data_IF_902825476361
#
_entry.id   IF_902825476361
#
_cell.length_a   1.000
_cell.length_b   1.000
_cell.length_c   1.000
_cell.angle_alpha   90.00
_cell.angle_beta   90.00
_cell.angle_gamma   90.00
#
_symmetry.space_group_name_H-M   'P 1'
#
loop_
_entity.id
_entity.type
_entity.pdbx_description
1 polymer ?
#
# COMPACT_ATOMS: atom_id res chain seq x y z
N UNK A 1 -0.50 9.02 1.93
CA UNK A 1 -1.26 8.13 2.17
C UNK A 1 -1.56 7.64 3.73
N UNK A 2 -0.98 7.70 5.21
CA UNK A 2 -1.09 7.74 6.39
C UNK A 2 -3.18 8.37 6.91
N UNK A 3 -3.04 9.68 6.29
CA UNK A 3 -4.31 9.88 6.20
C UNK A 3 -5.27 9.65 5.15
N UNK A 4 -5.13 9.43 4.12
CA UNK A 4 -6.06 8.15 3.09
C UNK A 4 -6.22 7.29 4.20
N UNK A 5 -5.61 5.99 4.04
CA UNK A 5 -5.55 4.97 5.29
C UNK A 5 -6.41 5.17 6.19
N UNK A 6 -6.13 6.32 7.41
CA UNK A 6 -7.44 6.68 8.57
C UNK A 6 -8.37 6.91 8.04
N UNK A 7 -8.73 7.74 6.68
CA UNK A 7 -10.17 8.32 6.64
C UNK A 7 -11.02 7.10 6.15
N UNK A 8 -10.19 6.20 4.92
CA UNK A 8 -11.23 4.88 4.30
C UNK A 8 -11.38 3.68 5.72
N UNK A 9 -10.93 3.95 6.57
CA UNK A 9 -10.85 2.90 7.46
C UNK A 9 -11.77 3.85 8.64
N UNK A 10 -11.69 5.18 9.29
CA UNK A 10 -12.69 5.42 9.67
C UNK A 10 -14.21 5.47 9.18
N UNK A 11 -14.26 5.72 8.10
CA UNK A 11 -15.69 5.43 6.87
C UNK A 11 -16.34 4.09 7.08
N UNK A 12 -15.63 2.67 7.04
CA UNK A 12 -15.52 1.56 7.38
C UNK A 12 -15.74 1.33 8.86
N UNK A 13 -15.90 2.29 9.50
CA UNK A 13 -16.14 1.96 11.52
C UNK A 13 -14.96 1.71 12.00
N UNK A 14 -13.93 1.81 11.74
CA UNK A 14 -12.72 1.50 12.23
C UNK A 14 -12.38 2.43 12.97
N UNK A 15 -11.58 2.67 14.45
CA UNK A 15 -10.67 4.08 14.93
C UNK A 15 -9.40 3.90 15.13
N UNK A 16 -8.68 4.99 14.62
CA UNK A 16 -7.40 5.01 15.35
C UNK A 16 -7.10 5.50 16.78
N UNK A 17 -6.25 4.23 17.19
CA UNK A 17 -6.05 4.49 18.70
C UNK A 17 -4.44 4.28 18.91
N UNK A 18 -3.91 4.68 20.04
CA UNK A 18 -2.86 4.74 20.28
C UNK A 18 -2.61 3.41 20.72
N UNK A 19 -0.94 3.14 20.66
CA UNK A 19 -0.41 1.54 21.11
C UNK A 19 -0.91 1.23 22.67
N UNK A 20 -0.77 1.72 22.98
CA UNK A 20 -0.88 2.16 24.84
C UNK A 20 -2.39 2.04 25.10
N UNK A 21 -3.83 2.19 24.20
CA UNK A 21 -4.99 1.82 23.86
C UNK A 21 -5.25 0.38 23.84
N UNK A 22 -3.94 -0.43 23.63
CA UNK A 22 -4.18 -1.58 23.23
C UNK A 22 -5.18 -2.21 22.01
N UNK A 23 -4.80 -1.53 20.61
CA UNK A 23 -5.77 -1.74 19.61
C UNK A 23 -5.96 -2.91 19.13
N UNK A 24 -7.08 -3.33 18.34
CA UNK A 24 -6.85 -5.08 17.96
C UNK A 24 -6.41 -5.65 16.53
N UNK A 25 -6.32 -4.39 16.35
CA UNK A 25 -5.27 -4.42 14.95
C UNK A 25 -4.26 -3.35 14.55
N UNK A 26 -3.11 -4.08 14.39
CA UNK A 26 -2.29 -3.14 13.66
C UNK A 26 -2.11 -2.84 12.07
N UNK A 27 -2.09 -1.20 11.82
CA UNK A 27 -1.83 -1.54 10.24
C UNK A 27 -0.57 -0.62 10.17
N UNK A 28 0.37 -1.82 8.51
CA UNK A 28 1.26 -1.41 8.26
C UNK A 28 1.33 -1.18 6.83
N UNK A 29 1.95 0.22 6.49
CA UNK A 29 2.20 0.16 4.67
C UNK A 29 3.48 0.42 4.46
N UNK A 30 3.88 0.42 2.72
CA UNK A 30 5.22 0.33 2.54
C UNK A 30 5.10 0.88 0.88
N UNK A 31 5.76 1.91 0.87
CA UNK A 31 6.08 2.32 -0.67
C UNK A 31 7.33 2.01 -1.35
N UNK A 32 7.52 1.76 -2.65
CA UNK A 32 9.09 1.74 -2.75
C UNK A 32 9.14 1.66 -4.13
N UNK A 33 9.64 2.32 -5.12
CA UNK A 33 10.10 1.89 -6.32
C UNK A 33 11.09 0.86 -6.47
N UNK A 34 10.83 0.76 -8.22
CA UNK A 34 11.89 -0.49 -8.39
C UNK A 34 13.24 0.46 -8.30
N UNK A 35 14.18 1.03 -8.38
CA UNK A 35 14.95 0.86 -7.82
C UNK A 35 15.39 1.41 -6.51
N UNK A 36 14.67 1.41 -6.20
CA UNK A 36 14.49 1.39 -4.38
C UNK A 36 14.71 -0.44 -3.73
N UNK A 37 13.88 -0.45 -4.29
CA UNK A 37 13.65 -2.17 -4.17
C UNK A 37 12.39 -3.26 -4.78
N UNK A 38 13.44 -4.14 -5.48
CA UNK A 38 13.14 -5.27 -6.65
C UNK A 38 12.27 -6.21 -6.44
N UNK A 39 11.01 -6.43 -7.07
CA UNK A 39 10.42 -7.45 -7.14
C UNK A 39 10.79 -9.09 -6.51
N UNK A 40 11.86 -8.92 -6.53
CA UNK A 40 12.49 -10.27 -5.64
C UNK A 40 13.21 -9.73 -4.41
N UNK A 41 13.48 -8.97 -3.81
CA UNK A 41 13.15 -8.63 -2.18
C UNK A 41 11.99 -8.28 -2.05
N UNK A 42 10.83 -7.66 -2.63
CA UNK A 42 9.48 -7.71 -2.17
C UNK A 42 8.61 -8.70 -1.74
N UNK A 43 8.93 -9.99 -2.81
CA UNK A 43 8.59 -11.28 -2.61
C UNK A 43 8.96 -11.95 -1.21
N UNK A 44 10.68 -11.73 -1.04
CA UNK A 44 11.35 -12.10 0.21
C UNK A 44 10.63 -11.91 1.17
N UNK A 45 10.62 -10.68 1.48
CA UNK A 45 9.89 -9.37 2.51
C UNK A 45 8.62 -9.31 2.63
N UNK A 46 7.31 -9.62 1.43
CA UNK A 46 6.43 -9.46 1.81
C UNK A 46 5.42 -11.05 1.65
N UNK A 47 6.08 -11.32 1.14
CA UNK A 47 5.75 -13.33 0.84
C UNK A 47 4.73 -13.07 -0.56
N UNK A 48 4.58 -11.73 -1.11
CA UNK A 48 3.75 -11.62 -2.35
C UNK A 48 4.36 -10.35 -3.40
N UNK A 49 4.10 -10.56 -4.72
CA UNK A 49 4.50 -9.47 -5.37
C UNK A 49 3.74 -9.75 -6.78
N UNK A 50 3.00 -8.58 -7.41
CA UNK A 50 1.68 -8.54 -8.46
C UNK A 50 2.18 -8.95 -9.75
N UNK A 51 3.74 -9.06 -9.92
CA UNK A 51 4.18 -9.16 -11.36
C UNK A 51 4.29 -8.23 -12.12
N UNK A 52 4.30 -7.24 -12.02
CA UNK A 52 4.14 -6.28 -13.24
C UNK A 52 5.14 -5.95 -14.00
N UNK A 53 5.30 -6.37 -15.41
CA UNK A 53 6.41 -6.05 -15.85
C UNK A 53 6.18 -5.15 -16.74
N UNK A 54 8.12 -4.36 -16.94
CA UNK A 54 8.39 -2.97 -17.33
C UNK A 54 8.90 -3.36 -18.52
N UNK A 55 8.59 -4.59 -19.40
CA UNK A 55 8.46 -4.77 -20.75
C UNK A 55 8.30 -3.79 -21.46
N UNK A 56 9.27 -3.00 -22.29
CA UNK A 56 8.26 -2.31 -23.28
C UNK A 56 7.79 -0.69 -22.80
N UNK A 57 8.53 -0.71 -21.67
CA UNK A 57 8.07 0.85 -21.08
C UNK A 57 8.96 1.59 -21.31
N UNK A 58 8.88 3.10 -21.39
CA UNK A 58 9.57 4.26 -21.51
C UNK A 58 10.22 4.60 -20.00
N UNK A 59 11.27 4.01 -19.55
CA UNK A 59 11.98 3.83 -18.43
C UNK A 59 12.15 5.43 -17.90
N UNK A 60 12.58 6.25 -18.87
CA UNK A 60 13.03 8.01 -18.65
C UNK A 60 11.82 8.61 -18.26
N UNK A 61 10.01 7.95 -18.16
CA UNK A 61 8.95 9.19 -17.91
C UNK A 61 8.52 7.98 -16.78
N UNK A 62 8.63 6.49 -16.67
CA UNK A 62 7.82 5.74 -15.84
C UNK A 62 8.66 4.75 -15.01
N UNK A 63 8.09 4.73 -14.26
CA UNK A 63 9.41 3.80 -12.76
C UNK A 63 7.99 2.82 -12.21
N UNK A 64 8.33 1.73 -12.47
CA UNK A 64 7.29 0.92 -11.53
C UNK A 64 7.47 1.30 -9.78
N UNK A 65 6.13 0.70 -9.72
CA UNK A 65 6.45 1.53 -8.27
C UNK A 65 5.32 0.41 -7.05
N UNK A 66 5.43 0.03 -6.05
CA UNK A 66 4.97 -0.93 -5.49
C UNK A 66 4.33 -0.49 -4.28
N UNK A 67 3.12 -0.82 -3.60
CA UNK A 67 2.31 -0.04 -2.29
C UNK A 67 1.93 -1.71 -2.42
N UNK A 68 2.28 -1.73 -0.12
CA UNK A 68 1.80 -3.08 0.27
C UNK A 68 1.27 -2.60 1.17
N UNK A 69 -0.06 -2.88 2.08
CA UNK A 69 -0.63 -2.59 3.19
C UNK A 69 -1.03 -3.96 4.17
N UNK A 70 -0.49 -4.04 5.12
CA UNK A 70 -0.88 -5.16 6.10
C UNK A 70 -1.78 -4.84 7.21
N UNK A 71 -2.73 -5.92 7.44
CA UNK A 71 -3.46 -5.70 8.89
C UNK A 71 -2.45 -7.01 9.29
N UNK A 72 -1.94 -6.79 10.99
CA UNK A 72 -1.76 -7.55 11.71
C UNK A 72 -2.95 -7.92 13.46
N UNK A 73 -2.58 -8.51 13.75
CA UNK A 73 -3.24 -8.92 15.53
C UNK A 73 -2.30 -8.35 15.89
N UNK A 74 -2.62 -8.40 17.25
CA UNK A 74 -1.25 -7.38 18.19
C UNK A 74 -0.80 -8.72 18.47
N UNK A 75 0.81 -8.74 18.84
CA UNK A 75 1.32 -10.05 19.58
C UNK A 75 1.72 -11.10 17.96
N UNK A 76 1.12 -10.94 17.13
CA UNK A 76 1.51 -11.64 15.72
C UNK A 76 2.58 -11.33 15.08
N UNK A 77 3.29 -11.90 14.24
CA UNK A 77 4.36 -11.31 13.39
C UNK A 77 3.66 -11.78 11.94
N UNK A 78 2.45 -12.56 11.85
CA UNK A 78 2.34 -12.48 10.47
C UNK A 78 0.70 -11.95 10.33
N UNK A 79 0.95 -11.13 8.88
CA UNK A 79 0.14 -10.36 8.39
C UNK A 79 -1.08 -11.02 8.62
N UNK A 80 -2.21 -11.03 9.01
CA UNK A 80 -3.91 -11.27 9.04
C UNK A 80 -4.51 -11.50 7.53
N UNK A 81 -4.31 -10.12 6.79
CA UNK A 81 -4.54 -9.58 5.75
C UNK A 81 -3.38 -8.41 4.76
N UNK A 82 -3.25 -9.01 3.81
CA UNK A 82 -2.11 -7.72 3.35
C UNK A 82 -2.42 -7.61 1.35
N UNK A 83 -2.54 -6.59 1.25
CA UNK A 83 -2.74 -6.47 -0.27
C UNK A 83 -1.53 -5.42 -0.87
N UNK A 84 -1.46 -5.95 -2.05
CA UNK A 84 0.20 -5.32 -2.82
C UNK A 84 -0.63 -4.80 -4.17
N UNK A 85 -0.23 -3.44 -4.59
CA UNK A 85 -0.25 -2.81 -5.89
C UNK A 85 1.01 -2.85 -6.36
N UNK A 86 1.25 -2.77 -7.70
CA UNK A 86 1.99 -2.25 -8.58
C UNK A 86 1.51 -1.48 -10.27
N UNK A 87 2.15 -0.44 -10.37
CA UNK A 87 1.62 0.35 -11.27
C UNK A 87 3.08 1.48 -11.36
N UNK A 88 2.88 1.95 -12.89
CA UNK A 88 4.12 3.01 -13.36
C UNK A 88 3.47 4.26 -12.76
N UNK A 89 4.90 5.28 -12.03
CA UNK A 89 4.76 6.23 -11.52
C UNK A 89 5.02 7.19 -12.56
N UNK A 90 4.34 7.95 -13.15
CA UNK A 90 5.00 9.13 -14.18
C UNK A 90 5.27 10.22 -13.21
N UNK A 91 6.50 10.39 -14.16
CA UNK A 91 7.42 11.62 -13.39
C UNK A 91 7.00 12.58 -13.98
N UNK A 92 6.41 13.05 -15.35
CA UNK A 92 5.68 14.59 -15.71
C UNK A 92 4.44 15.07 -15.55
N UNK A 93 3.72 13.97 -14.44
CA UNK A 93 2.32 14.42 -13.81
C UNK A 93 2.66 15.11 -12.73
N UNK A 94 2.14 16.09 -12.44
CA UNK A 94 1.98 16.83 -11.39
C UNK A 94 1.82 16.27 -10.30
N UNK A 95 2.34 16.88 -8.67
CA UNK A 95 2.44 16.25 -7.36
C UNK A 95 1.09 15.95 -7.12
N UNK A 96 -0.02 17.01 -7.57
CA UNK A 96 -1.53 16.93 -7.11
C UNK A 96 -2.22 15.71 -7.97
N UNK A 97 -2.07 15.34 -9.07
CA UNK A 97 -2.49 14.55 -9.72
C UNK A 97 -1.94 12.95 -9.49
N UNK A 98 -0.90 12.93 -9.36
CA UNK A 98 -0.94 12.06 -8.44
C UNK A 98 -1.01 11.36 -7.45
N UNK A 99 -1.03 12.67 -6.61
CA UNK A 99 -1.37 12.30 -4.98
C UNK A 99 -3.04 11.84 -5.16
N UNK A 100 -3.78 12.18 -5.67
CA UNK A 100 -5.33 11.88 -6.35
C UNK A 100 -5.17 10.31 -6.48
N UNK A 101 -4.48 9.98 -7.70
CA UNK A 101 -4.38 8.43 -8.33
C UNK A 101 -4.21 8.01 -7.10
N UNK A 102 -2.94 8.56 -6.34
CA UNK A 102 -2.69 7.34 -5.35
C UNK A 102 -3.78 7.06 -4.03
N UNK A 103 -4.49 8.00 -3.67
CA UNK A 103 -5.51 8.17 -2.73
C UNK A 103 -6.92 7.30 -3.54
N UNK A 104 -7.24 7.04 -5.16
CA UNK A 104 -7.75 6.18 -5.67
C UNK A 104 -7.21 4.96 -5.39
N UNK A 105 -6.38 4.54 -5.91
CA UNK A 105 -5.26 3.39 -5.41
C UNK A 105 -5.81 3.09 -4.12
N UNK A 106 -5.03 3.64 -3.21
CA UNK A 106 -5.41 3.11 -1.72
C UNK A 106 -6.81 3.11 -1.32
N UNK A 107 -8.11 3.43 -1.74
CA UNK A 107 -9.29 3.37 -1.66
C UNK A 107 -9.87 1.68 -2.22
N UNK A 108 -9.12 1.12 -3.46
CA UNK A 108 -9.49 0.59 -4.49
C UNK A 108 -8.62 -0.86 -3.16
N UNK A 109 -7.43 -0.87 -2.56
CA UNK A 109 -6.70 -1.37 -2.00
C UNK A 109 -7.71 -2.20 -0.62
N UNK A 110 -8.18 -0.72 0.10
CA UNK A 110 -9.24 -1.03 1.14
C UNK A 110 -10.28 -1.49 0.82
N UNK A 111 -10.80 -1.83 -0.36
CA UNK A 111 -12.10 -1.79 -0.61
C UNK A 111 -12.71 -3.15 -0.30
N UNK A 112 -11.67 -4.25 0.29
CA UNK A 112 -11.71 -5.71 0.73
C UNK A 112 -11.90 -5.76 2.07
N UNK A 113 -11.33 -4.96 2.60
CA UNK A 113 -11.99 -4.40 4.40
C UNK A 113 -12.95 -4.38 4.70
N UNK A 114 -13.84 -5.39 5.65
CA UNK A 114 -14.81 -4.98 5.74
C UNK A 114 -15.42 -3.48 6.54
N UNK A 115 -16.92 -3.47 6.60
CA UNK A 115 -17.00 -2.10 7.28
C UNK A 115 -17.77 -3.23 9.00
N UNK A 116 -17.30 -2.47 9.92
CA UNK A 116 -17.79 -2.57 11.57
C UNK A 116 -18.84 -2.03 12.06
#
# INVERSE_FOLDING_TARGET
MRFAITQIMESKGYRLVSIDESPDLLLGFGLALESDMSDAEILKQAGLVAGLSTAGSDTEQYEKGSVLVMLFKPKQLQAVWRVLAQGFTDFKQSGEQRQQRFDELISLMLGSIPSV
#
